data_IF_563038637052
#
_entry.id   IF_563038637052
#
_cell.length_a   1.000
_cell.length_b   1.000
_cell.length_c   1.000
_cell.angle_alpha   90.00
_cell.angle_beta   90.00
_cell.angle_gamma   90.00
#
_symmetry.space_group_name_H-M   'P 1'
#
loop_
_entity.id
_entity.type
_entity.pdbx_description
1 polymer ?
#
# COMPACT_ATOMS: atom_id res chain seq x y z
N UNK A 1 -6.39 13.38 -7.17
CA UNK A 1 -5.65 13.00 -5.84
C UNK A 1 -5.77 14.08 -4.66
N UNK A 2 -5.89 12.85 -3.65
CA UNK A 2 -5.47 13.32 -2.08
C UNK A 2 -4.68 14.71 -1.80
N UNK A 3 -5.01 15.73 -1.49
CA UNK A 3 -3.90 17.10 -1.24
C UNK A 3 -2.36 15.71 -0.39
N UNK A 4 -1.30 16.32 -0.89
CA UNK A 4 -0.05 15.87 -0.40
C UNK A 4 0.59 14.83 -1.11
N UNK A 5 -0.43 14.44 -2.05
CA UNK A 5 0.26 12.88 -3.33
C UNK A 5 -0.16 11.94 -2.19
N UNK A 6 -1.31 11.82 -1.16
CA UNK A 6 -1.59 10.72 -0.54
C UNK A 6 -2.39 9.64 -1.38
N UNK A 7 -1.65 8.55 -1.27
CA UNK A 7 -1.98 7.82 -2.20
C UNK A 7 -2.01 6.54 -1.10
N UNK A 8 -3.34 5.95 -0.83
CA UNK A 8 -3.81 4.72 0.02
C UNK A 8 -4.30 3.40 -0.66
N UNK A 9 -4.40 2.58 0.35
CA UNK A 9 -5.26 1.06 -0.27
C UNK A 9 -5.47 0.15 0.80
N UNK A 10 -6.79 -0.64 0.77
CA UNK A 10 -6.72 -1.90 1.58
C UNK A 10 -7.29 -2.96 0.64
N UNK A 11 -6.98 -3.93 1.15
CA UNK A 11 -6.45 -5.39 0.68
C UNK A 11 -6.74 -6.18 1.24
N UNK A 12 -8.16 -7.58 0.85
CA UNK A 12 -8.30 -8.76 1.20
C UNK A 12 -7.07 -9.71 0.58
N UNK A 13 -6.51 -10.54 1.17
CA UNK A 13 -5.28 -11.42 0.54
C UNK A 13 -5.74 -12.56 0.41
N UNK A 14 -5.58 -13.46 -0.10
CA UNK A 14 -5.87 -14.87 0.10
C UNK A 14 -4.83 -15.48 -0.59
N UNK A 15 -3.71 -15.68 0.11
CA UNK A 15 -2.63 -16.71 -0.01
C UNK A 15 -2.81 -18.45 -0.30
N UNK A 16 -2.22 -18.77 -1.05
CA UNK A 16 -2.52 -20.36 -1.07
C UNK A 16 -1.98 -20.74 -0.14
N UNK A 17 -2.80 -21.63 0.38
CA UNK A 17 -2.92 -22.64 1.74
C UNK A 17 -2.55 -21.82 3.11
N UNK A 18 -2.80 -21.06 3.02
CA UNK A 18 -2.78 -20.22 4.38
C UNK A 18 -3.89 -19.20 4.52
N UNK A 19 -4.55 -18.95 5.73
CA UNK A 19 -5.09 -18.07 6.40
C UNK A 19 -5.02 -16.52 5.04
N UNK A 20 -6.79 -15.84 4.91
CA UNK A 20 -6.42 -14.66 4.76
C UNK A 20 -6.18 -13.82 5.42
N UNK A 21 -5.81 -12.44 4.95
CA UNK A 21 -5.11 -11.62 5.78
C UNK A 21 -5.60 -10.18 4.85
N UNK A 22 -5.57 -9.14 5.90
CA UNK A 22 -6.12 -7.76 5.74
C UNK A 22 -4.59 -6.55 5.88
N UNK A 23 -4.53 -5.92 4.42
CA UNK A 23 -3.41 -5.57 4.52
C UNK A 23 -3.94 -4.25 4.23
N UNK A 24 -3.73 -2.73 5.11
CA UNK A 24 -3.94 -1.38 5.16
C UNK A 24 -2.69 -1.08 5.05
N UNK A 25 -2.90 0.16 3.68
CA UNK A 25 -1.59 1.21 3.26
C UNK A 25 -1.74 2.53 3.18
N UNK A 26 -1.49 3.13 4.40
CA UNK A 26 -1.37 4.93 4.04
C UNK A 26 -0.17 5.35 3.94
N UNK A 27 0.04 6.45 2.53
CA UNK A 27 1.25 6.99 2.34
C UNK A 27 0.81 8.45 2.44
N UNK A 28 1.77 9.45 2.78
CA UNK A 28 1.57 10.82 2.39
C UNK A 28 3.15 11.58 2.31
N UNK A 29 2.75 12.77 1.72
CA UNK A 29 3.92 13.51 1.43
C UNK A 29 4.05 14.87 1.76
N UNK A 30 5.45 15.23 2.50
CA UNK A 30 5.18 16.53 2.46
C UNK A 30 4.51 17.78 1.63
N UNK A 31 4.89 17.33 0.52
CA UNK A 31 5.08 18.50 -0.42
C UNK A 31 3.40 18.65 -0.85
N UNK A 32 2.36 19.84 -1.08
CA UNK A 32 0.81 19.95 -1.07
C UNK A 32 0.36 19.40 -2.72
N UNK A 33 1.39 19.54 -3.84
CA UNK A 33 1.60 19.47 -5.34
C UNK A 33 2.13 17.91 -5.49
N UNK A 34 2.51 17.08 -4.42
CA UNK A 34 3.18 15.98 -4.88
C UNK A 34 2.18 14.77 -5.69
N UNK A 35 3.05 14.16 -6.32
CA UNK A 35 2.46 13.18 -7.21
C UNK A 35 2.39 11.97 -6.19
N UNK A 36 1.17 11.37 -6.89
CA UNK A 36 0.89 10.06 -6.33
C UNK A 36 1.63 8.85 -6.38
N UNK A 37 2.13 8.51 -5.01
CA UNK A 37 3.50 7.52 -5.38
C UNK A 37 2.60 5.60 -5.32
N UNK A 38 2.10 4.92 -6.18
CA UNK A 38 1.90 4.25 -6.15
C UNK A 38 2.88 2.93 -5.86
N UNK A 39 4.07 2.76 -6.33
CA UNK A 39 5.03 2.49 -6.39
C UNK A 39 5.74 2.14 -4.74
N UNK A 40 5.22 3.02 -4.28
CA UNK A 40 5.44 3.10 -2.68
C UNK A 40 4.79 1.79 -1.78
N UNK A 41 3.34 1.51 -2.38
CA UNK A 41 2.55 0.88 -2.07
C UNK A 41 2.83 -0.52 -2.54
N UNK A 42 2.97 -0.81 -4.05
CA UNK A 42 3.61 -1.78 -4.43
C UNK A 42 4.68 -2.54 -3.61
N UNK A 43 5.96 -1.90 -3.46
CA UNK A 43 6.77 -1.80 -2.28
C UNK A 43 7.11 -2.56 -1.22
N UNK A 44 5.85 -1.67 -0.20
CA UNK A 44 5.20 -1.74 0.69
C UNK A 44 4.56 -3.67 0.96
N UNK A 45 3.54 -3.45 -0.35
CA UNK A 45 3.20 -4.57 -0.49
C UNK A 45 3.64 -5.71 -0.28
N UNK A 46 4.87 -5.85 -1.41
CA UNK A 46 5.78 -7.09 -1.74
C UNK A 46 6.89 -6.98 -0.29
N UNK A 47 6.87 -6.13 0.64
CA UNK A 47 8.00 -6.42 1.75
C UNK A 47 6.81 -6.78 2.48
N UNK A 48 5.73 -6.45 2.72
CA UNK A 48 4.76 -7.47 4.00
C UNK A 48 4.39 -8.78 3.74
N UNK A 49 4.16 -9.23 1.99
CA UNK A 49 4.13 -10.42 1.80
C UNK A 49 5.04 -11.43 1.19
N UNK A 50 6.12 -10.64 1.76
CA UNK A 50 7.84 -11.92 1.55
C UNK A 50 7.53 -12.76 2.57
N UNK A 51 7.54 -13.81 1.66
CA UNK A 51 7.65 -15.30 2.90
C UNK A 51 6.01 -15.87 2.56
N UNK A 52 4.90 -15.38 2.49
CA UNK A 52 3.78 -15.72 2.19
C UNK A 52 3.25 -17.20 1.54
#
# INVERSE_FOLDING_TARGET
>A
SGGYGTTNDIAVIWPKDRAPLILVTYFTQPQPKAESRRDVLASAAKIVTDGL
#
